data_IF_653804497445
#
_entry.id   IF_653804497445
#
_cell.length_a   1.000
_cell.length_b   1.000
_cell.length_c   1.000
_cell.angle_alpha   90.00
_cell.angle_beta   90.00
_cell.angle_gamma   90.00
#
_symmetry.space_group_name_H-M   'P 1'
#
loop_
_entity.id
_entity.type
_entity.pdbx_description
1 polymer ?
#
# COMPACT_ATOMS: atom_id res chain seq x y z
N UNK A 1 0.37 2.10 29.42
CA UNK A 1 0.45 2.81 28.29
C UNK A 1 -0.91 2.23 27.59
N UNK A 2 -1.45 3.11 26.59
CA UNK A 2 -2.90 2.76 25.72
C UNK A 2 -2.04 3.38 24.59
N UNK A 3 -1.12 2.82 24.02
CA UNK A 3 -0.46 3.11 22.80
C UNK A 3 -0.17 2.01 22.07
N UNK A 4 -0.78 1.84 20.45
CA UNK A 4 0.00 0.57 19.27
C UNK A 4 0.57 1.51 18.38
N UNK A 5 1.87 0.78 18.67
CA UNK A 5 3.04 1.24 17.25
C UNK A 5 3.31 0.36 16.54
N UNK A 6 3.25 0.82 15.48
CA UNK A 6 2.93 0.06 13.91
C UNK A 6 4.26 0.91 13.29
N UNK A 7 4.91 0.47 12.79
CA UNK A 7 6.27 0.48 12.07
C UNK A 7 6.71 -0.10 11.12
N UNK A 8 7.39 0.32 9.67
CA UNK A 8 8.08 -0.63 8.79
C UNK A 8 8.39 0.01 8.00
N UNK A 9 8.51 -0.16 6.25
CA UNK A 9 9.02 0.20 5.34
C UNK A 9 7.68 0.14 4.25
N UNK A 10 7.82 0.87 3.68
CA UNK A 10 6.75 1.07 2.47
C UNK A 10 7.53 0.38 0.82
N UNK A 11 6.12 0.02 0.52
CA UNK A 11 6.90 -0.90 -0.78
C UNK A 11 6.17 -0.11 -2.18
N UNK A 12 7.08 -0.37 -3.33
CA UNK A 12 6.58 -0.58 -4.32
C UNK A 12 5.12 -1.67 -4.46
N UNK A 13 4.31 -0.43 -5.41
CA UNK A 13 3.23 -1.30 -5.97
C UNK A 13 3.23 -1.44 -7.39
N UNK A 14 3.59 -2.49 -7.75
CA UNK A 14 3.19 -2.94 -9.54
C UNK A 14 1.95 -3.17 -9.49
N UNK A 15 1.28 -1.92 -10.34
CA UNK A 15 0.16 -2.06 -10.77
C UNK A 15 0.47 -2.80 -12.34
N UNK A 16 -0.15 -4.28 -12.06
CA UNK A 16 0.51 -5.05 -13.18
C UNK A 16 -1.29 -5.69 -14.10
N UNK A 17 -1.22 -4.53 -15.11
CA UNK A 17 -3.02 -5.08 -15.59
C UNK A 17 -2.21 -6.44 -16.51
N UNK A 18 -3.63 -6.87 -16.40
CA UNK A 18 -4.00 -8.46 -17.08
C UNK A 18 -4.14 -7.71 -18.68
N UNK A 19 -3.20 -7.54 -19.71
CA UNK A 19 -3.69 -7.41 -20.87
C UNK A 19 -4.12 -9.31 -21.51
N UNK A 20 -4.60 -8.92 -22.46
CA UNK A 20 -5.34 -9.88 -23.27
C UNK A 20 -4.42 -11.05 -23.41
N UNK A 21 -3.39 -10.83 -24.09
CA UNK A 21 -1.78 -11.55 -24.43
C UNK A 21 -1.17 -12.35 -22.90
N UNK A 22 -1.17 -11.61 -21.70
CA UNK A 22 -0.93 -11.69 -20.66
C UNK A 22 -2.11 -13.00 -20.20
N UNK A 23 -3.15 -13.19 -20.40
CA UNK A 23 -4.39 -13.94 -20.18
C UNK A 23 -3.68 -14.92 -20.75
N UNK A 24 -3.42 -15.12 -22.11
CA UNK A 24 -3.50 -15.96 -23.36
C UNK A 24 -2.46 -16.87 -22.54
N UNK A 25 -1.22 -16.19 -22.39
CA UNK A 25 -0.06 -16.69 -21.71
C UNK A 25 -0.61 -17.66 -20.29
N UNK A 26 -1.33 -17.23 -19.52
CA UNK A 26 -1.60 -17.91 -18.21
C UNK A 26 -2.82 -18.99 -18.16
N UNK A 27 -3.80 -18.63 -19.51
CA UNK A 27 -4.49 -19.91 -19.52
C UNK A 27 -3.40 -21.01 -20.21
N UNK A 28 -2.29 -20.73 -21.47
CA UNK A 28 -1.61 -21.78 -21.83
C UNK A 28 -0.84 -22.13 -20.08
N UNK A 29 -0.28 -21.80 -19.26
CA UNK A 29 0.49 -22.19 -18.27
C UNK A 29 -0.18 -23.03 -17.52
N UNK A 30 -1.32 -22.56 -17.42
CA UNK A 30 -2.47 -23.50 -16.37
C UNK A 30 -3.19 -24.41 -17.35
N UNK A 31 -3.33 -24.98 -18.38
CA UNK A 31 -3.46 -26.12 -19.40
C UNK A 31 -1.92 -27.32 -19.31
N UNK A 32 -0.63 -26.58 -19.38
CA UNK A 32 0.25 -27.10 -19.32
C UNK A 32 1.29 -27.85 -18.06
N UNK A 33 1.36 -26.84 -17.33
CA UNK A 33 2.05 -27.12 -16.19
C UNK A 33 1.14 -26.79 -14.96
N UNK A 34 0.17 -25.84 -14.75
CA UNK A 34 -0.72 -25.61 -13.71
C UNK A 34 -1.19 -26.65 -13.74
N UNK A 35 -2.07 -27.23 -14.37
CA UNK A 35 -2.76 -28.97 -14.51
C UNK A 35 -2.24 -30.15 -13.47
N UNK A 36 -0.66 -29.87 -13.26
CA UNK A 36 0.06 -30.25 -12.74
C UNK A 36 0.35 -30.17 -11.44
N UNK A 37 0.98 -29.29 -11.08
CA UNK A 37 1.04 -28.18 -10.11
C UNK A 37 0.55 -27.11 -9.96
N UNK A 38 -0.77 -26.95 -9.40
CA UNK A 38 -1.67 -25.87 -9.28
C UNK A 38 -1.26 -24.78 -8.09
N UNK A 39 -0.46 -25.75 -7.17
CA UNK A 39 0.14 -24.54 -5.92
C UNK A 39 1.70 -23.92 -6.39
N UNK A 40 1.93 -24.70 -7.46
CA UNK A 40 3.23 -24.04 -7.37
C UNK A 40 2.76 -22.57 -7.88
N UNK A 41 1.79 -22.59 -8.94
CA UNK A 41 1.42 -21.51 -9.95
C UNK A 41 0.84 -20.38 -9.25
N UNK A 42 0.05 -21.01 -7.96
CA UNK A 42 -0.19 -20.01 -7.18
C UNK A 42 0.31 -19.57 -6.18
N UNK A 43 1.49 -19.81 -5.25
CA UNK A 43 2.47 -19.59 -4.75
C UNK A 43 3.62 -18.49 -5.47
N UNK A 44 3.84 -18.85 -6.92
CA UNK A 44 4.71 -17.76 -8.24
C UNK A 44 3.96 -16.67 -8.16
N UNK A 45 2.19 -16.77 -8.39
CA UNK A 45 1.81 -15.56 -8.74
C UNK A 45 1.48 -14.51 -7.70
N UNK A 46 1.01 -15.42 -6.61
CA UNK A 46 1.04 -14.45 -4.67
C UNK A 46 2.68 -13.98 -4.62
N UNK A 47 3.75 -14.60 -4.83
CA UNK A 47 4.69 -13.91 -4.92
C UNK A 47 5.28 -12.32 -5.68
N UNK A 48 4.75 -13.05 -7.28
CA UNK A 48 4.79 -11.96 -8.09
C UNK A 48 4.14 -10.57 -7.59
N UNK A 49 2.68 -10.75 -7.02
CA UNK A 49 1.63 -10.05 -7.23
C UNK A 49 1.61 -8.98 -5.75
N UNK A 50 1.42 -10.08 -4.77
CA UNK A 50 1.37 -9.96 -3.52
C UNK A 50 3.07 -9.55 -2.65
N UNK A 51 3.48 -10.39 -2.48
CA UNK A 51 4.61 -10.62 -1.18
C UNK A 51 5.72 -10.36 -1.86
N UNK A 52 6.21 -9.90 -3.07
CA UNK A 52 7.65 -10.14 -3.60
C UNK A 52 7.74 -8.39 -3.92
N UNK A 53 7.06 -7.47 -3.15
CA UNK A 53 6.97 -6.29 -3.24
C UNK A 53 8.55 -5.74 -3.05
N UNK A 54 9.00 -4.51 -3.64
CA UNK A 54 10.73 -4.52 -3.49
C UNK A 54 10.17 -2.77 -2.27
N UNK A 55 11.19 -2.85 -1.96
CA UNK A 55 10.98 -1.80 -0.76
C UNK A 55 11.33 -0.10 -1.74
N UNK A 56 10.33 0.63 -0.94
CA UNK A 56 10.65 1.88 -1.39
C UNK A 56 11.19 2.57 -0.01
N UNK A 57 12.15 3.99 -0.42
CA UNK A 57 13.08 4.42 0.32
C UNK A 57 11.89 4.96 1.14
N UNK A 58 11.17 4.77 1.63
CA UNK A 58 10.64 5.74 3.08
C UNK A 58 10.18 4.32 4.07
N UNK A 59 10.90 5.14 5.27
CA UNK A 59 9.75 4.19 6.71
C UNK A 59 8.62 5.11 6.91
N UNK A 60 7.92 4.15 7.94
CA UNK A 60 6.57 4.65 7.77
C UNK A 60 6.65 4.52 9.74
N UNK A 61 6.21 5.24 10.44
CA UNK A 61 5.49 4.78 11.91
C UNK A 61 4.30 5.66 12.04
N UNK A 62 2.66 4.65 12.67
CA UNK A 62 1.96 4.94 12.93
C UNK A 62 2.04 4.83 14.61
N UNK A 63 1.57 6.37 15.25
CA UNK A 63 0.81 5.48 16.63
C UNK A 63 -0.62 5.93 16.98
N UNK A 64 -1.35 4.84 17.76
CA UNK A 64 -2.75 4.86 17.61
C UNK A 64 -2.76 5.00 19.46
N UNK A 65 -3.33 6.16 19.66
CA UNK A 65 -3.48 6.45 21.77
C UNK A 65 -4.45 6.77 21.67
N UNK A 66 -5.04 6.27 22.95
CA UNK A 66 -6.58 7.07 23.31
C UNK A 66 -5.78 8.48 24.34
N UNK A 67 -6.69 9.28 23.77
CA UNK A 67 -6.73 10.72 24.79
C UNK A 67 -7.97 11.41 24.68
N UNK A 68 -8.28 11.65 26.21
CA UNK A 68 -9.63 11.89 26.42
C UNK A 68 -10.92 11.43 25.95
N UNK A 69 -10.96 10.07 25.76
CA UNK A 69 -11.92 9.00 25.49
C UNK A 69 -11.84 9.03 23.55
N UNK A 70 -11.28 10.10 22.84
CA UNK A 70 -11.01 9.77 21.75
C UNK A 70 -9.45 9.27 20.83
N UNK A 71 -9.83 8.64 19.53
CA UNK A 71 -8.29 7.61 19.16
C UNK A 71 -7.80 8.63 18.41
N UNK A 72 -6.45 9.10 18.37
CA UNK A 72 -5.34 10.11 18.18
C UNK A 72 -4.92 8.93 17.40
N UNK A 73 -4.67 9.22 15.70
CA UNK A 73 -3.57 8.94 15.18
C UNK A 73 -2.54 9.75 14.52
N UNK A 74 -1.52 9.24 15.40
CA UNK A 74 0.00 10.27 14.43
C UNK A 74 0.53 9.78 14.05
N UNK A 75 0.98 10.02 12.30
CA UNK A 75 1.26 9.19 11.27
C UNK A 75 2.55 9.88 11.02
N UNK A 76 4.11 9.17 11.48
CA UNK A 76 5.47 10.00 10.73
C UNK A 76 5.80 8.77 9.54
N UNK A 77 6.31 9.49 8.50
CA UNK A 77 7.25 9.17 7.02
C UNK A 77 8.43 9.42 7.00
N UNK A 78 9.47 9.14 7.43
CA UNK A 78 10.62 9.27 6.70
C UNK A 78 11.65 9.20 5.58
N UNK A 79 12.43 9.77 4.91
CA UNK A 79 12.79 9.33 3.92
C UNK A 79 14.19 10.30 3.65
N UNK A 80 15.14 9.68 3.01
CA UNK A 80 16.47 10.84 2.60
C UNK A 80 16.35 11.97 1.20
N UNK A 81 15.21 11.34 0.24
CA UNK A 81 14.92 12.73 -0.22
C UNK A 81 13.41 12.57 -0.98
N UNK A 82 12.71 13.69 -0.82
CA UNK A 82 11.14 13.72 -1.72
C UNK A 82 10.87 14.49 -2.76
N UNK A 83 12.08 14.60 -3.25
CA UNK A 83 12.59 14.98 -4.53
C UNK A 83 11.46 14.36 -5.78
N UNK A 84 11.84 13.00 -5.91
CA UNK A 84 10.72 12.14 -6.89
C UNK A 84 8.82 11.56 -6.23
N UNK A 85 9.03 12.69 -5.31
CA UNK A 85 7.50 12.38 -5.08
C UNK A 85 6.48 13.25 -5.38
N UNK A 86 5.84 12.69 -6.39
CA UNK A 86 5.00 13.64 -7.13
C UNK A 86 3.53 14.31 -6.20
N UNK A 87 2.79 13.41 -5.95
CA UNK A 87 2.03 13.21 -5.10
C UNK A 87 1.63 12.70 -3.66
N UNK A 88 1.23 12.95 -2.73
CA UNK A 88 1.45 11.94 -1.70
C UNK A 88 -0.37 12.06 -0.75
N UNK A 89 -0.65 11.41 -0.29
CA UNK A 89 -2.04 11.33 0.39
C UNK A 89 -2.59 10.04 1.10
N UNK A 90 -3.85 9.83 1.41
CA UNK A 90 -4.32 8.92 2.25
C UNK A 90 -5.82 8.54 1.36
N UNK A 91 -6.17 7.48 1.25
CA UNK A 91 -7.33 6.87 0.70
C UNK A 91 -8.06 5.72 1.43
N UNK A 92 -9.07 5.53 1.53
CA UNK A 92 -9.86 4.87 2.07
C UNK A 92 -9.85 3.48 1.26
N UNK A 93 -9.20 3.21 -0.01
CA UNK A 93 -9.54 2.38 -0.72
C UNK A 93 -8.05 2.11 -1.74
N UNK A 94 -7.12 2.86 -1.21
CA UNK A 94 -5.69 2.28 -2.20
C UNK A 94 -4.86 1.08 -1.53
N UNK A 95 -5.24 -0.45 -2.33
CA UNK A 95 -4.90 -1.57 -1.73
C UNK A 95 -3.99 -1.71 -3.34
N UNK A 96 -2.57 -2.48 -2.43
CA UNK A 96 -1.49 -3.13 -3.44
C UNK A 96 -1.68 -3.96 -3.35
N UNK A 97 -3.36 -4.78 -3.32
CA UNK A 97 -3.30 -6.28 -3.29
C UNK A 97 -4.67 -6.38 -3.89
N UNK A 98 -4.94 -6.87 -5.50
CA UNK A 98 -5.82 -6.79 -6.41
C UNK A 98 -6.16 -8.53 -6.33
N UNK A 99 -7.04 -8.13 -5.34
CA UNK A 99 -7.99 -9.71 -5.42
C UNK A 99 -9.28 -9.55 -6.97
N UNK A 100 -9.51 -9.70 -7.89
CA UNK A 100 -10.04 -9.93 -8.95
C UNK A 100 -11.65 -9.89 -8.31
N UNK A 101 -11.72 -10.32 -7.22
CA UNK A 101 -13.10 -10.25 -7.09
C UNK A 101 -13.68 -10.58 -5.65
N UNK A 102 -12.78 -9.71 -5.16
CA UNK A 102 -12.98 -9.99 -3.77
C UNK A 102 -13.13 -8.52 -3.03
N UNK A 103 -13.42 -7.59 -3.68
CA UNK A 103 -13.24 -6.19 -3.58
C UNK A 103 -14.74 -5.86 -3.85
N UNK A 104 -15.68 -5.94 -2.71
CA UNK A 104 -17.07 -5.22 -2.58
C UNK A 104 -16.88 -4.26 -2.12
N UNK A 105 -17.84 -3.33 -2.66
CA UNK A 105 -18.19 -1.93 -2.46
C UNK A 105 -18.05 -1.58 -0.54
N UNK A 106 -17.60 -0.91 -0.15
CA UNK A 106 -17.57 -0.60 1.28
C UNK A 106 -17.85 1.11 1.21
N UNK A 107 -18.67 1.69 2.00
CA UNK A 107 -19.16 3.23 2.68
C UNK A 107 -17.69 4.21 2.89
N UNK A 108 -16.94 3.27 3.43
CA UNK A 108 -15.45 4.03 3.36
C UNK A 108 -14.52 4.09 2.52
N UNK A 109 -14.91 3.86 1.12
CA UNK A 109 -14.59 3.83 -0.17
C UNK A 109 -14.65 5.50 -0.62
N UNK A 110 -15.85 5.76 -0.02
CA UNK A 110 -16.31 7.13 -0.34
C UNK A 110 -15.45 8.17 -0.17
N UNK A 111 -14.42 7.87 1.65
CA UNK A 111 -14.35 9.06 2.25
C UNK A 111 -13.37 9.72 0.77
N UNK A 112 -13.14 10.91 1.19
CA UNK A 112 -12.46 11.81 0.30
C UNK A 112 -10.74 11.50 0.56
N UNK A 113 -9.92 11.36 -0.62
CA UNK A 113 -8.57 11.44 -0.57
C UNK A 113 -8.01 12.84 0.26
N UNK A 114 -7.03 12.29 1.39
CA UNK A 114 -6.70 13.23 2.19
C UNK A 114 -5.29 13.72 1.54
N UNK A 115 -5.74 14.70 0.61
CA UNK A 115 -4.24 15.32 -0.39
C UNK A 115 -3.18 15.72 0.97
N UNK A 116 -2.02 15.18 0.71
CA UNK A 116 -0.64 15.71 1.51
C UNK A 116 0.40 16.40 0.56
N UNK A 117 0.09 16.72 -0.44
CA UNK A 117 1.13 16.58 -2.21
C UNK A 117 1.53 18.05 -1.39
N UNK A 118 1.07 19.05 -1.06
CA UNK A 118 1.57 20.15 -0.86
C UNK A 118 2.62 20.17 0.54
N UNK A 119 1.98 19.48 1.51
CA UNK A 119 3.24 18.92 2.86
C UNK A 119 4.24 18.51 2.18
N UNK A 120 4.81 17.62 1.64
CA UNK A 120 5.60 17.07 0.91
C UNK A 120 6.30 17.62 0.20
N UNK A 121 5.57 18.59 -0.75
CA UNK A 121 6.69 19.42 -1.50
C UNK A 121 7.39 20.45 -0.86
N UNK A 122 6.84 20.58 0.46
CA UNK A 122 7.47 21.49 0.96
C UNK A 122 8.41 20.64 2.08
N UNK A 123 9.09 19.82 1.92
CA UNK A 123 9.86 18.78 2.75
C UNK A 123 11.06 19.19 2.36
N UNK A 124 12.36 19.29 3.01
CA UNK A 124 13.51 18.79 2.60
C UNK A 124 14.14 18.00 2.82
N UNK A 125 15.30 17.33 2.07
CA UNK A 125 16.07 16.18 2.05
C UNK A 125 16.16 15.70 3.90
N UNK A 126 15.72 14.37 4.62
CA UNK A 126 15.89 13.89 5.62
C UNK A 126 15.02 14.27 6.76
N UNK A 127 13.78 15.30 6.30
CA UNK A 127 12.69 15.68 7.39
C UNK A 127 11.98 15.19 6.96
N UNK A 128 10.72 14.89 8.32
CA UNK A 128 9.67 13.85 7.93
C UNK A 128 8.65 14.72 7.48
N UNK A 129 7.52 13.42 6.94
CA UNK A 129 6.28 13.89 6.98
C UNK A 129 5.39 13.74 8.56
N UNK A 130 4.88 14.74 9.13
CA UNK A 130 3.93 14.52 10.30
C UNK A 130 2.43 14.79 10.06
N UNK A 131 1.73 14.09 10.56
CA UNK A 131 0.20 13.90 10.32
C UNK A 131 -0.32 13.79 11.84
N UNK A 132 -0.94 14.62 12.49
CA UNK A 132 -1.95 13.71 13.44
C UNK A 132 -3.49 14.09 13.07
N UNK A 133 -3.94 12.90 13.38
CA UNK A 133 -5.71 13.21 13.46
C UNK A 133 -6.26 12.37 14.57
N UNK A 134 -7.64 13.26 14.62
CA UNK A 134 -8.50 12.86 16.04
C UNK A 134 -9.76 12.01 15.51
N UNK A 135 -9.92 10.84 15.39
CA UNK A 135 -11.38 10.00 15.35
C UNK A 135 -12.48 9.65 16.02
#
# INVERSE_FOLDING_TARGET
DDEILIQGQLGWAKQQQMTPIKLIILRLTMLTVGRFFPNLIRKLLQKMLITGKNKAPFDFQRRLCWENDQLVVRDQLTSQSWSNVKNAGIGGDQTSIYVVMSRTFQVGQLQPWLDLTEQVQQLVPGESLQLERYL
#
